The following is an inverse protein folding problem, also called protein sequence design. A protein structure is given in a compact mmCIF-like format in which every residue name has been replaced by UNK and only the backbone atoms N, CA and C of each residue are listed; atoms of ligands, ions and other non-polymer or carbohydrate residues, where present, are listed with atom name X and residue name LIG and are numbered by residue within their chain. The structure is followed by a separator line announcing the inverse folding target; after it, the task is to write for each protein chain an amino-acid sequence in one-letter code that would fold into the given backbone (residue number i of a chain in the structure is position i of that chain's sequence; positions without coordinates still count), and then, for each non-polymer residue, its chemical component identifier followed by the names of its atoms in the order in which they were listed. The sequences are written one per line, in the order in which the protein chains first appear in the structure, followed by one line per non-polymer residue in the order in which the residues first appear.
data_IF_827010954583
#
_entry.id   IF_827010954583
#
_cell.length_a   1.000
_cell.length_b   1.000
_cell.length_c   1.000
_cell.angle_alpha   90.00
_cell.angle_beta   90.00
_cell.angle_gamma   90.00
#
_symmetry.space_group_name_H-M   'P 1'
#
loop_
_entity.id
_entity.type
_entity.pdbx_description
1 polymer ?
#
# COMPACT_ATOMS: atom_id res chain seq x y z
N UNK A 1 11.16 0.69 5.81
CA UNK A 1 12.02 0.83 6.64
C UNK A 1 12.61 2.07 7.03
N UNK A 2 13.15 2.49 5.64
CA UNK A 2 13.93 4.12 6.19
C UNK A 2 13.19 4.76 5.38
N UNK A 3 12.36 4.48 4.47
CA UNK A 3 11.61 5.78 4.15
C UNK A 3 10.62 6.63 4.72
N UNK A 4 10.44 6.36 5.71
CA UNK A 4 9.96 7.11 6.77
C UNK A 4 10.82 8.19 7.95
N UNK A 5 11.95 7.44 7.94
CA UNK A 5 13.17 8.60 8.68
C UNK A 5 13.12 9.35 7.16
N UNK A 6 13.56 9.13 6.02
CA UNK A 6 13.65 10.12 5.02
C UNK A 6 12.93 11.42 4.86
N UNK A 7 11.96 10.63 4.90
CA UNK A 7 10.30 11.63 5.08
C UNK A 7 10.11 12.70 6.34
N UNK A 8 10.54 11.91 7.14
CA UNK A 8 10.82 12.95 8.66
C UNK A 8 11.68 13.78 8.60
N UNK A 9 12.76 13.49 8.22
CA UNK A 9 13.80 14.13 7.79
C UNK A 9 13.85 15.49 7.18
N UNK A 10 12.86 15.02 5.99
CA UNK A 10 12.92 16.14 4.58
C UNK A 10 11.53 16.95 5.08
N UNK A 11 10.47 16.75 5.69
CA UNK A 11 9.60 17.12 5.92
C UNK A 11 9.46 18.25 7.38
N UNK A 12 10.07 17.26 8.19
CA UNK A 12 9.73 17.67 9.44
C UNK A 12 8.38 17.46 9.88
N UNK A 13 7.27 16.80 9.01
CA UNK A 13 5.96 16.20 9.50
C UNK A 13 5.73 15.37 10.61
N UNK A 14 4.85 14.84 11.05
CA UNK A 14 4.54 13.52 11.76
C UNK A 14 4.75 12.62 11.08
N UNK A 15 5.27 11.06 11.07
CA UNK A 15 5.48 10.11 9.88
C UNK A 15 4.97 8.91 11.19
N UNK A 16 4.38 7.71 10.86
CA UNK A 16 3.19 6.86 11.46
C UNK A 16 4.17 5.47 10.31
N UNK A 17 3.45 4.37 11.02
CA UNK A 17 3.55 2.86 10.29
C UNK A 17 2.24 2.58 11.33
N UNK A 18 1.02 1.83 10.08
CA UNK A 18 0.20 0.92 10.66
C UNK A 18 1.06 -0.47 10.35
N UNK A 19 1.53 -1.61 11.16
CA UNK A 19 1.86 -3.13 10.74
C UNK A 19 0.85 -3.66 11.05
N UNK A 20 0.68 -5.14 10.12
CA UNK A 20 -0.28 -6.04 9.97
C UNK A 20 0.07 -7.02 11.09
N UNK A 21 -0.58 -7.59 12.00
CA UNK A 21 -0.34 -8.18 13.28
C UNK A 21 -1.26 -9.48 12.64
N UNK A 22 -0.54 -10.92 12.04
CA UNK A 22 -1.37 -11.72 11.49
C UNK A 22 -1.94 -12.75 12.34
N UNK A 23 -1.58 -12.59 14.10
CA UNK A 23 -2.67 -13.45 14.56
C UNK A 23 -3.69 -13.39 15.01
N UNK A 24 -3.53 -11.36 15.41
CA UNK A 24 -5.42 -11.11 15.59
C UNK A 24 -5.68 -9.95 14.14
N UNK A 25 -5.41 -10.36 13.38
CA UNK A 25 -5.67 -9.88 11.95
C UNK A 25 -6.35 -8.54 12.29
N UNK A 26 -5.63 -7.70 13.00
CA UNK A 26 -5.55 -6.14 13.13
C UNK A 26 -4.37 -5.27 12.17
N UNK A 27 -4.36 -4.35 11.76
CA UNK A 27 -3.57 -3.04 11.59
C UNK A 27 -2.97 -2.46 13.00
N UNK A 28 -1.77 -2.24 13.85
CA UNK A 28 -1.09 -1.70 14.90
C UNK A 28 -0.27 -0.72 14.41
N UNK A 29 -0.46 0.60 14.78
CA UNK A 29 0.22 1.87 14.64
C UNK A 29 1.08 2.14 15.60
N UNK A 30 2.52 2.80 14.65
CA UNK A 30 3.96 2.95 15.92
C UNK A 30 3.23 4.83 15.68
N UNK A 31 3.64 5.40 15.95
CA UNK A 31 4.31 6.91 15.84
C UNK A 31 6.11 6.63 15.47
N UNK A 32 6.56 7.36 14.47
CA UNK A 32 8.08 7.61 14.00
C UNK A 32 8.43 9.31 15.12
N UNK A 33 9.44 9.01 15.52
CA UNK A 33 10.29 10.03 16.06
C UNK A 33 11.71 9.66 16.50
N UNK A 34 12.22 10.80 15.55
CA UNK A 34 13.50 11.27 15.47
C UNK A 34 14.41 11.52 17.13
N UNK A 35 14.84 10.46 17.76
CA UNK A 35 15.48 10.51 19.35
C UNK A 35 16.78 11.31 18.89
N UNK A 36 16.75 12.27 19.93
CA UNK A 36 19.09 13.02 20.01
C UNK A 36 19.23 11.51 20.95
N UNK A 37 20.40 11.41 20.71
CA UNK A 37 21.10 10.95 22.01
C UNK A 37 22.74 11.25 21.72
N UNK A 38 23.33 10.89 22.48
CA UNK A 38 24.78 11.76 22.66
C UNK A 38 25.54 11.87 21.46
N UNK A 39 25.41 12.76 20.59
CA UNK A 39 25.91 12.69 19.23
C UNK A 39 25.66 11.85 18.32
N UNK A 40 24.18 11.49 18.30
CA UNK A 40 23.50 11.34 17.02
C UNK A 40 21.63 11.09 17.20
N UNK A 41 21.49 11.23 15.93
CA UNK A 41 19.90 11.45 15.83
C UNK A 41 19.34 9.72 15.46
N UNK A 42 18.35 8.95 16.39
CA UNK A 42 18.36 7.76 15.94
C UNK A 42 16.42 7.78 15.72
N UNK A 43 16.18 7.10 14.68
CA UNK A 43 14.73 6.89 14.21
C UNK A 43 14.09 5.59 14.74
N UNK A 44 13.12 5.62 15.94
CA UNK A 44 12.43 4.59 16.25
C UNK A 44 10.67 5.28 16.03
N UNK A 45 10.40 3.94 15.65
CA UNK A 45 8.79 3.50 16.01
C UNK A 45 8.09 3.65 17.44
N UNK A 46 7.62 3.79 18.46
CA UNK A 46 6.77 3.54 19.52
C UNK A 46 5.70 3.60 19.14
N UNK A 47 5.48 2.12 19.91
CA UNK A 47 3.99 1.42 19.50
C UNK A 47 2.89 2.23 20.04
N UNK A 48 1.64 2.43 19.72
CA UNK A 48 0.66 2.79 20.60
C UNK A 48 -0.38 1.85 20.81
N UNK A 49 -1.11 1.98 21.41
CA UNK A 49 -2.27 0.96 21.80
C UNK A 49 -3.77 1.26 20.60
N UNK A 50 -3.60 1.77 19.33
CA UNK A 50 -4.49 1.94 18.40
C UNK A 50 -3.99 0.90 17.46
N UNK A 51 -5.24 -0.53 17.70
CA UNK A 51 -5.25 -0.99 16.77
C UNK A 51 -6.85 -1.17 15.88
N UNK A 52 -6.80 -1.15 14.21
CA UNK A 52 -7.77 -1.10 13.16
C UNK A 52 -7.93 -2.47 12.99
N UNK A 53 -9.25 -2.38 12.37
CA UNK A 53 -9.31 -3.43 11.25
C UNK A 53 -8.95 -3.50 9.57
N UNK A 54 -9.17 -4.44 9.06
CA UNK A 54 -9.05 -4.11 7.61
C UNK A 54 -9.98 -3.23 6.51
N UNK A 55 -11.21 -2.41 7.14
CA UNK A 55 -12.21 -1.50 6.95
C UNK A 55 -11.75 -0.20 7.87
N UNK A 56 -11.29 -0.13 8.83
CA UNK A 56 -10.78 1.06 9.76
C UNK A 56 -9.74 1.25 8.87
N UNK A 57 -8.86 0.58 8.55
CA UNK A 57 -7.34 0.69 7.76
C UNK A 57 -7.62 1.30 6.36
N UNK A 58 -8.55 0.56 5.90
CA UNK A 58 -8.80 1.76 4.34
C UNK A 58 -9.67 3.10 4.79
N UNK A 59 -10.21 3.19 5.54
CA UNK A 59 -10.77 4.24 5.86
C UNK A 59 -9.47 5.62 6.39
N UNK A 60 -8.77 4.88 6.51
CA UNK A 60 -7.42 5.75 7.11
C UNK A 60 -6.62 6.03 6.05
N UNK A 61 -6.36 5.05 5.22
CA UNK A 61 -5.63 5.47 4.26
C UNK A 61 -6.59 6.41 3.26
N UNK A 62 -7.68 6.66 3.12
CA UNK A 62 -8.66 7.46 2.39
C UNK A 62 -8.89 9.18 2.64
N UNK A 63 -8.42 8.85 4.27
CA UNK A 63 -8.56 10.35 4.89
C UNK A 63 -6.88 10.90 4.42
N UNK A 64 -6.00 9.99 4.88
CA UNK A 64 -4.58 10.61 4.92
C UNK A 64 -4.15 11.35 3.04
N UNK A 65 -5.08 10.29 1.92
CA UNK A 65 -4.54 10.68 0.87
C UNK A 65 -5.85 11.61 0.18
N UNK A 66 -6.80 12.09 0.95
CA UNK A 66 -7.66 13.49 0.99
C UNK A 66 -6.94 14.42 1.15
N UNK A 67 -6.42 14.18 2.32
CA UNK A 67 -5.40 15.46 2.98
C UNK A 67 -4.16 15.92 2.52
N UNK A 68 -3.50 15.22 1.19
CA UNK A 68 -2.78 15.38 0.47
C UNK A 68 -1.48 14.58 1.38
N UNK A 69 -1.71 13.41 2.07
CA UNK A 69 -0.76 12.93 2.93
C UNK A 69 0.39 11.99 2.31
N UNK A 70 1.35 11.70 2.37
CA UNK A 70 2.23 10.84 1.61
C UNK A 70 1.79 8.97 2.46
N UNK A 71 1.21 8.26 1.42
CA UNK A 71 1.15 6.94 1.68
C UNK A 71 2.18 5.98 1.37
N UNK A 72 2.91 4.82 1.88
CA UNK A 72 3.55 4.03 0.71
C UNK A 72 3.24 2.23 1.45
N UNK A 73 3.66 1.43 0.78
CA UNK A 73 2.99 0.48 1.68
C UNK A 73 4.89 -0.40 1.18
N UNK A 74 5.00 -1.65 2.33
CA UNK A 74 5.94 -2.70 2.05
C UNK A 74 5.75 -3.99 2.58
N UNK A 75 6.28 -4.93 2.27
CA UNK A 75 6.19 -6.58 2.35
C UNK A 75 7.45 -6.70 3.00
N UNK A 76 7.22 -7.68 3.57
CA UNK A 76 8.64 -8.80 4.38
C UNK A 76 9.40 -9.71 3.16
N UNK A 77 10.19 -10.16 3.33
CA UNK A 77 10.86 -11.51 2.60
C UNK A 77 9.75 -11.96 1.93
N UNK A 78 8.50 -12.33 2.32
CA UNK A 78 7.23 -13.70 2.02
C UNK A 78 6.80 -13.02 1.05
N UNK A 79 6.52 -11.66 0.51
CA UNK A 79 5.54 -11.13 -0.17
C UNK A 79 5.50 -11.79 -1.39
N UNK A 80 4.25 -12.08 -1.58
CA UNK A 80 3.95 -12.75 -2.86
C UNK A 80 4.12 -14.35 -2.69
N UNK A 81 4.20 -14.96 -1.61
CA UNK A 81 4.10 -16.31 -1.59
C UNK A 81 2.73 -16.84 -1.61
N UNK A 82 1.92 -15.91 -0.64
CA UNK A 82 0.44 -16.92 -0.60
C UNK A 82 -0.98 -16.00 -1.20
N UNK A 83 -0.14 -15.80 -2.23
CA UNK A 83 -1.59 -15.92 -3.41
C UNK A 83 -1.65 -16.79 -4.66
N UNK A 84 -2.83 -16.53 -5.32
CA UNK A 84 -3.16 -17.74 -6.13
C UNK A 84 -2.16 -17.54 -7.28
N UNK A 85 -1.93 -16.67 -7.73
CA UNK A 85 -1.07 -16.16 -8.71
C UNK A 85 0.27 -17.06 -8.98
N UNK A 86 0.19 -18.07 -8.53
CA UNK A 86 1.49 -18.99 -8.67
C UNK A 86 2.68 -19.13 -8.06
N UNK A 87 2.51 -18.95 -6.43
CA UNK A 87 3.45 -18.23 -5.53
C UNK A 87 4.80 -19.07 -6.15
N UNK A 88 5.84 -17.72 -6.49
CA UNK A 88 7.09 -18.30 -7.18
C UNK A 88 8.00 -18.59 -6.00
N UNK A 89 8.77 -18.95 -6.20
CA UNK A 89 10.34 -18.87 -5.06
C UNK A 89 10.66 -17.40 -5.26
N UNK A 90 11.16 -16.84 -4.00
CA UNK A 90 11.72 -15.48 -3.82
C UNK A 90 13.26 -15.69 -4.27
N UNK A 91 13.03 -14.82 -5.68
CA UNK A 91 14.77 -14.71 -5.86
C UNK A 91 15.25 -13.42 -5.31
N UNK A 92 16.79 -13.60 -4.67
CA UNK A 92 17.93 -12.67 -4.55
C UNK A 92 17.86 -10.93 -5.32
N UNK A 93 16.75 -10.37 -4.90
CA UNK A 93 17.10 -9.12 -6.03
C UNK A 93 18.11 -8.11 -5.29
N UNK A 94 18.01 -7.50 -5.75
CA UNK A 94 19.04 -5.95 -5.50
C UNK A 94 19.10 -5.95 -3.54
N UNK A 95 20.45 -5.30 -3.56
CA UNK A 95 20.08 -5.03 -2.09
C UNK A 95 19.54 -5.89 -1.09
N UNK A 96 19.31 -6.85 -0.92
CA UNK A 96 18.85 -8.23 -0.38
C UNK A 96 17.50 -7.87 -0.70
N UNK A 97 16.54 -7.32 -1.43
CA UNK A 97 15.51 -7.48 -1.70
C UNK A 97 15.04 -9.01 -2.27
N UNK A 98 13.29 -8.97 -2.09
CA UNK A 98 13.13 -10.54 -3.06
C UNK A 98 11.84 -10.32 -3.87
N UNK A 99 12.20 -10.66 -5.07
CA UNK A 99 11.75 -10.79 -6.15
C UNK A 99 10.53 -11.90 -6.41
N UNK A 100 9.43 -11.77 -6.38
CA UNK A 100 8.53 -12.78 -6.90
C UNK A 100 7.89 -12.69 -8.36
N UNK A 101 8.69 -13.20 -8.65
CA UNK A 101 8.47 -12.99 -10.25
C UNK A 101 6.88 -13.56 -10.69
N UNK A 102 6.23 -14.70 -10.26
CA UNK A 102 5.14 -14.98 -10.15
C UNK A 102 3.96 -13.98 -9.87
N UNK A 103 4.47 -13.63 -8.63
CA UNK A 103 3.46 -12.86 -8.12
C UNK A 103 3.64 -11.29 -9.09
N UNK A 104 4.70 -11.07 -9.80
CA UNK A 104 5.21 -9.40 -10.29
C UNK A 104 5.67 -9.16 -8.74
N UNK A 105 5.49 -8.82 -7.86
CA UNK A 105 6.03 -8.42 -6.18
C UNK A 105 6.99 -8.53 -5.80
N UNK A 106 8.13 -6.93 -5.51
CA UNK A 106 9.46 -7.34 -4.72
C UNK A 106 8.96 -7.26 -3.04
N UNK A 107 9.66 -8.30 -2.57
CA UNK A 107 9.65 -8.13 -0.82
C UNK A 107 10.39 -7.22 -0.43
N UNK A 108 10.47 -6.89 0.69
CA UNK A 108 11.62 -5.79 1.69
C UNK A 108 11.29 -4.23 0.86
N UNK A 109 10.92 -4.35 -0.32
CA UNK A 109 10.56 -2.89 -0.93
C UNK A 109 9.18 -2.25 -0.62
N UNK A 110 9.70 -0.50 -0.94
CA UNK A 110 8.27 0.25 -0.87
C UNK A 110 7.69 0.95 -1.62
N UNK A 111 6.72 0.49 -1.93
CA UNK A 111 5.47 1.26 -2.97
C UNK A 111 5.14 2.40 -2.69
N UNK A 112 4.40 3.12 -3.79
CA UNK A 112 3.98 4.22 -3.33
C UNK A 112 2.12 4.00 -3.31
N UNK A 113 1.28 3.81 -2.88
CA UNK A 113 -0.10 4.11 -2.96
C UNK A 113 -0.29 5.23 -3.26
N UNK A 114 -0.99 5.52 -4.80
CA UNK A 114 -1.38 6.41 -5.51
C UNK A 114 -2.81 6.78 -5.42
N UNK A 115 -3.57 6.20 -5.37
CA UNK A 115 -4.91 6.26 -5.99
C UNK A 115 -6.35 4.83 -4.41
N UNK A 116 -7.19 5.41 -4.21
CA UNK A 116 -7.74 4.09 -3.61
C UNK A 116 -9.17 4.10 -3.58
N UNK A 117 -10.23 3.47 -4.23
CA UNK A 117 -11.05 3.30 -5.14
C UNK A 117 -12.11 2.69 -4.44
N UNK A 118 -13.79 2.83 -3.90
CA UNK A 118 -14.41 1.97 -3.87
C UNK A 118 -15.43 1.88 -4.59
N UNK A 119 -15.66 0.69 -5.51
CA UNK A 119 -16.23 0.45 -6.75
C UNK A 119 -17.82 0.91 -6.59
N UNK A 120 -18.39 0.48 -6.01
CA UNK A 120 -19.76 1.08 -5.59
C UNK A 120 -20.40 2.46 -5.04
N UNK A 121 -18.95 3.05 -5.19
CA UNK A 121 -19.15 4.45 -4.92
C UNK A 121 -19.10 5.36 -5.85
N UNK A 122 -18.44 4.60 -7.02
CA UNK A 122 -18.48 5.27 -8.43
C UNK A 122 -19.70 5.54 -9.24
N UNK A 123 -19.95 6.67 -9.58
CA UNK A 123 -21.57 7.17 -9.90
C UNK A 123 -22.08 6.60 -11.44
N UNK A 124 -22.99 5.73 -11.69
CA UNK A 124 -23.36 5.09 -12.75
C UNK A 124 -23.27 3.35 -12.51
N UNK A 125 -22.46 2.94 -11.73
CA UNK A 125 -21.53 1.82 -11.26
C UNK A 125 -23.10 1.12 -10.55
N UNK A 126 -24.03 0.36 -10.55
CA UNK A 126 -24.84 -0.70 -10.11
C UNK A 126 -24.26 -1.69 -9.79
N UNK A 127 -23.55 -2.42 -8.90
CA UNK A 127 -22.90 -3.58 -8.39
C UNK A 127 -24.35 -4.32 -8.24
N UNK A 128 -24.74 -5.39 -8.58
CA UNK A 128 -25.20 -6.26 -7.88
C UNK A 128 -25.25 -6.44 -6.48
N UNK A 129 -26.50 -6.96 -5.86
CA UNK A 129 -26.23 -7.00 -4.32
C UNK A 129 -25.67 -8.42 -4.15
N UNK A 130 -24.65 -8.51 -3.01
CA UNK A 130 -23.51 -9.24 -2.99
C UNK A 130 -22.36 -8.96 -2.53
N UNK A 131 -21.70 -9.88 -2.22
CA UNK A 131 -20.14 -9.93 -1.79
C UNK A 131 -19.33 -8.47 -2.75
N UNK A 132 -19.70 -8.44 -3.88
CA UNK A 132 -18.73 -7.40 -5.07
C UNK A 132 -19.53 -6.16 -4.66
N UNK A 133 -20.54 -5.89 -3.65
CA UNK A 133 -21.16 -4.23 -2.79
C UNK A 133 -20.04 -3.66 -2.38
N UNK A 134 -18.99 -4.30 -2.48
CA UNK A 134 -17.98 -3.50 -1.70
C UNK A 134 -16.75 -4.08 -2.57
N UNK A 135 -16.16 -4.10 -3.84
CA UNK A 135 -14.93 -4.23 -4.06
C UNK A 135 -14.23 -2.95 -4.21
N UNK A 136 -12.98 -2.35 -3.04
CA UNK A 136 -12.39 -1.48 -2.77
C UNK A 136 -10.99 -2.11 -4.01
N UNK A 137 -10.23 -0.91 -4.89
CA UNK A 137 -9.28 -1.18 -4.98
C UNK A 137 -8.39 -0.42 -4.92
N UNK A 138 -7.00 -0.71 -4.77
CA UNK A 138 -6.35 0.50 -4.34
C UNK A 138 -4.82 0.27 -5.49
N UNK A 139 -4.04 1.33 -5.49
CA UNK A 139 -3.44 1.60 -6.85
C UNK A 139 -1.97 2.15 -6.07
N UNK A 140 -1.41 1.14 -6.21
CA UNK A 140 -0.05 0.99 -5.93
C UNK A 140 0.92 1.35 -7.40
N UNK A 141 2.50 1.91 -6.78
CA UNK A 141 3.44 1.97 -7.70
C UNK A 141 4.53 1.42 -7.33
N UNK A 142 5.68 0.70 -8.00
CA UNK A 142 6.85 0.19 -7.74
C UNK A 142 7.94 1.21 -8.36
N UNK A 143 8.90 1.87 -7.13
CA UNK A 143 9.71 3.10 -7.59
C UNK A 143 10.56 2.39 -8.65
N UNK A 144 11.10 1.17 -8.70
CA UNK A 144 11.58 0.95 -10.37
C UNK A 144 11.08 1.38 -11.67
N UNK A 145 9.67 1.31 -11.66
CA UNK A 145 8.83 1.28 -12.83
C UNK A 145 8.70 0.13 -13.78
N UNK A 146 8.70 -0.66 -12.77
CA UNK A 146 8.45 -2.13 -13.81
C UNK A 146 8.58 -3.41 -12.16
N UNK A 147 7.79 -5.06 -12.26
CA UNK A 147 7.51 -5.48 -11.18
C UNK A 147 6.76 -5.01 -10.52
N UNK A 148 4.73 -5.79 -11.61
CA UNK A 148 3.92 -5.30 -11.30
C UNK A 148 2.72 -6.51 -10.85
N UNK A 149 2.10 -6.02 -9.87
CA UNK A 149 1.03 -7.10 -9.32
C UNK A 149 0.70 -8.11 -10.54
N UNK A 150 0.32 -8.98 -10.69
CA UNK A 150 0.13 -9.97 -11.59
C UNK A 150 -1.84 -10.57 -11.67
N UNK A 151 -1.98 -10.75 -10.74
CA UNK A 151 -3.35 -10.93 -9.79
C UNK A 151 -4.68 -10.53 -10.32
N UNK A 152 -5.66 -10.42 -10.00
CA UNK A 152 -7.20 -9.80 -10.33
C UNK A 152 -7.13 -8.35 -10.39
N UNK A 153 -7.24 -7.52 -11.43
CA UNK A 153 -7.03 -6.03 -11.56
C UNK A 153 -5.49 -5.87 -11.97
N UNK A 154 -4.72 -6.37 -12.13
CA UNK A 154 -3.60 -6.49 -13.07
C UNK A 154 -3.27 -5.43 -14.23
N UNK A 155 -2.76 -4.77 -14.87
CA UNK A 155 -2.13 -4.85 -16.25
C UNK A 155 -2.26 -5.92 -17.19
N UNK A 156 -3.64 -5.06 -18.30
CA UNK A 156 -4.25 -5.98 -19.00
C UNK A 156 -5.00 -7.54 -18.42
N UNK A 157 -5.72 -7.26 -17.37
CA UNK A 157 -6.50 -8.51 -16.72
C UNK A 157 -7.77 -8.20 -17.39
N UNK A 158 -8.52 -9.54 -17.46
CA UNK A 158 -9.77 -9.87 -17.85
C UNK A 158 -10.77 -9.08 -17.00
N UNK A 159 -10.07 -8.62 -15.92
CA UNK A 159 -11.78 -7.95 -14.98
C UNK A 159 -11.51 -6.56 -15.37
N UNK A 160 -10.93 -5.82 -16.11
CA UNK A 160 -11.25 -4.53 -17.25
C UNK A 160 -11.80 -4.53 -17.65
N UNK A 161 -11.88 -5.98 -18.86
CA UNK A 161 -12.84 -6.04 -20.17
C UNK A 161 -13.43 -6.54 -19.81
N UNK A 162 -14.47 -7.41 -18.65
CA UNK A 162 -15.55 -8.14 -17.94
C UNK A 162 -16.33 -6.29 -17.27
N UNK A 163 -15.25 -5.22 -16.73
CA UNK A 163 -15.96 -4.08 -16.15
C UNK A 163 -15.13 -2.90 -16.85
N UNK A 164 -16.07 -2.48 -17.96
CA UNK A 164 -15.71 -1.58 -18.93
C UNK A 164 -16.13 -0.38 -18.52
N UNK A 165 -16.92 -0.05 -17.66
CA UNK A 165 -17.48 1.42 -16.82
C UNK A 165 -15.83 1.48 -15.92
N UNK A 166 -16.23 0.78 -15.11
CA UNK A 166 -14.77 0.83 -14.32
C UNK A 166 -13.47 1.21 -15.13
N UNK A 167 -12.89 0.45 -15.96
CA UNK A 167 -11.98 0.46 -17.02
C UNK A 167 -12.53 2.05 -17.52
N UNK A 168 -13.34 2.60 -17.73
CA UNK A 168 -13.54 4.04 -18.36
C UNK A 168 -12.71 5.17 -17.11
N UNK A 169 -13.73 4.96 -15.67
CA UNK A 169 -13.35 5.50 -14.50
C UNK A 169 -12.24 5.61 -14.56
N UNK A 170 -11.07 4.97 -14.17
CA UNK A 170 -10.16 4.32 -13.48
C UNK A 170 -8.95 4.46 -14.27
N UNK A 171 -9.11 4.48 -15.74
CA UNK A 171 -8.61 4.31 -16.77
C UNK A 171 -6.86 3.56 -16.54
N UNK A 172 -7.03 2.20 -16.50
CA UNK A 172 -5.76 1.70 -16.04
C UNK A 172 -5.09 1.74 -16.95
N UNK A 173 -3.32 1.87 -17.20
CA UNK A 173 -2.60 1.25 -18.16
C UNK A 173 -2.37 0.06 -18.28
N UNK A 174 -1.82 -0.23 -19.13
CA UNK A 174 -1.19 -1.86 -20.08
C UNK A 174 0.22 -1.36 -20.04
N UNK A 175 1.00 -0.62 -19.21
CA UNK A 175 2.41 -0.40 -19.39
C UNK A 175 3.12 -0.57 -18.24
N UNK A 176 4.49 -1.40 -18.40
CA UNK A 176 5.32 -1.63 -17.57
C UNK A 176 5.98 -0.39 -16.94
N UNK A 177 4.89 0.25 -16.15
CA UNK A 177 5.38 1.80 -16.07
C UNK A 177 5.80 1.42 -14.16
N UNK A 178 5.45 0.13 -13.53
CA UNK A 178 5.94 -0.10 -12.04
C UNK A 178 4.06 0.61 -11.73
N UNK A 179 3.27 1.21 -12.26
CA UNK A 179 1.94 1.56 -11.21
C UNK A 179 0.81 0.18 -11.77
N UNK A 180 0.25 -0.39 -10.79
CA UNK A 180 -0.72 -1.32 -10.89
C UNK A 180 -1.75 -0.99 -9.88
N UNK A 181 -2.98 -1.80 -10.42
CA UNK A 181 -4.23 -1.55 -9.36
C UNK A 181 -3.92 -3.07 -8.84
N UNK A 182 -4.69 -3.28 -7.73
CA UNK A 182 -5.53 -4.25 -6.75
C UNK A 182 -6.32 -4.71 -6.32
N UNK A 183 -6.85 -5.84 -5.88
CA UNK A 183 -7.85 -5.62 -4.50
C UNK A 183 -7.17 -5.69 -3.27
N UNK A 184 -8.46 -4.79 -2.61
CA UNK A 184 -7.63 -4.50 -1.35
C UNK A 184 -8.01 -5.56 -0.10
N UNK A 185 -8.56 -6.70 -0.37
CA UNK A 185 -8.82 -7.98 0.35
C UNK A 185 -7.53 -8.76 -0.12
N UNK A 186 -6.98 -8.28 -1.17
CA UNK A 186 -6.20 -9.12 -1.38
C UNK A 186 -4.74 -8.84 -0.89
N UNK A 187 -4.96 -7.52 -0.42
CA UNK A 187 -3.11 -6.69 -0.16
C UNK A 187 -2.61 -7.48 0.98
N UNK A 188 -3.11 -8.03 1.92
CA UNK A 188 -2.42 -8.37 3.51
C UNK A 188 -1.82 -10.00 2.86
N UNK A 189 -2.85 -10.68 1.68
CA UNK A 189 -2.48 -11.76 1.47
C UNK A 189 -1.40 -11.99 0.44
N UNK A 190 -1.20 -10.98 -0.24
CA UNK A 190 -0.42 -10.39 -1.24
C UNK A 190 1.14 -9.63 -0.53
N UNK A 191 1.06 -9.66 1.08
CA UNK A 191 2.28 -9.52 1.95
C UNK A 191 2.58 -7.82 2.19
N UNK A 192 1.59 -7.20 2.07
CA UNK A 192 1.62 -6.02 2.29
C UNK A 192 1.36 -5.60 3.55
N UNK A 193 2.83 -5.43 4.49
CA UNK A 193 2.22 -5.52 6.57
C UNK A 193 2.52 -4.69 6.97
N UNK A 194 3.35 -3.75 5.89
CA UNK A 194 3.23 -1.98 6.56
C UNK A 194 3.04 -1.06 5.86
N UNK A 195 1.86 -0.18 5.91
CA UNK A 195 1.60 0.69 5.65
C UNK A 195 2.36 2.36 6.19
N UNK A 196 3.05 3.03 5.62
CA UNK A 196 3.78 3.95 6.14
C UNK A 196 3.47 5.35 5.43
N UNK A 197 2.87 6.03 6.27
CA UNK A 197 2.40 7.45 6.59
C UNK A 197 2.92 8.50 6.76
N UNK A 198 3.34 9.91 5.69
CA UNK A 198 3.43 11.28 6.43
C UNK A 198 2.64 11.88 5.87
N UNK A 199 2.16 12.33 7.29
CA UNK A 199 1.30 12.87 7.26
C UNK A 199 1.61 14.77 7.62
N UNK A 200 1.09 15.17 6.08
CA UNK A 200 1.70 16.23 5.17
C UNK A 200 0.44 17.63 5.61
N UNK A 201 -0.44 17.22 6.83
CA UNK A 201 -1.39 18.50 7.18
C UNK A 201 -0.37 19.72 7.83
N UNK A 202 -0.65 20.90 6.55
CA UNK A 202 -0.05 22.09 6.73
C UNK A 202 -0.52 22.67 7.72
N UNK A 203 -0.40 22.51 8.80
CA UNK A 203 -0.99 22.95 10.60
C UNK A 203 0.40 23.72 10.59
N UNK A 204 1.53 23.51 10.20
CA UNK A 204 2.45 23.89 10.56
C UNK A 204 3.55 24.66 9.39
N UNK A 205 3.01 24.63 8.03
CA UNK A 205 3.77 25.40 6.94
C UNK A 205 3.60 26.60 6.97
N UNK A 206 2.83 27.55 7.79
CA UNK A 206 2.90 28.94 7.55
C UNK A 206 3.90 29.26 8.80
N UNK A 207 4.86 28.53 9.62
CA UNK A 207 5.62 29.44 10.55
C UNK A 207 6.48 30.31 9.65
#
# INVERSE_FOLDING_TARGET
GWAVWGWAVLTGDHCLRLRFDEKTKHWKRSTFEAVKSKGSTDGRFIPTNEEFSMDDTWNLILNYMESGSFVAASGGKDMGKNIDAGGGANAGGLNGEQLNDSAGLVGTHAYSILDARELGLIPGISIGGGLLGQTRLIRLRNPWGKYEWKGPWSDGSKEWDENPIIKMRLRPKDEDDGTFWMPWDQFEAAGFHNIDICDRTTTKDLR
#
